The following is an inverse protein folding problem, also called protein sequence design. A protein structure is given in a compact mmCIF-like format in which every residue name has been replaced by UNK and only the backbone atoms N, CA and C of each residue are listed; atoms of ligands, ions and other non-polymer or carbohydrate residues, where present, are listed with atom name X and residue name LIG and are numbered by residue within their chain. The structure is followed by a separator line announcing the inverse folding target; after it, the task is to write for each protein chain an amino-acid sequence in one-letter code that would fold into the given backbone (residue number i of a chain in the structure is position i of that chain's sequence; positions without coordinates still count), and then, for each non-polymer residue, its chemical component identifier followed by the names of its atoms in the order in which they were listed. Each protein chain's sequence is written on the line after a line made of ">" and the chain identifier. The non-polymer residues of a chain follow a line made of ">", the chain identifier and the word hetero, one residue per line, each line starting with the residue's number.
data_IF_477575095071
#
_entry.id   IF_477575095071
#
_cell.length_a   1.000
_cell.length_b   1.000
_cell.length_c   1.000
_cell.angle_alpha   90.00
_cell.angle_beta   90.00
_cell.angle_gamma   90.00
#
_symmetry.space_group_name_H-M   'P 1'
#
loop_
_entity.id
_entity.type
_entity.pdbx_description
1 polymer ?
#
# COMPACT_ATOMS: atom_id res chain seq x y z
N UNK A 1 -27.29 43.83 -5.68
CA UNK A 1 -26.44 43.30 -6.98
C UNK A 1 -24.57 43.24 -6.26
N UNK A 2 -24.34 44.15 -5.93
CA UNK A 2 -22.62 43.78 -5.88
C UNK A 2 -22.03 42.60 -4.41
N UNK A 3 -22.78 41.98 -3.67
CA UNK A 3 -23.18 41.75 -2.51
C UNK A 3 -23.35 40.33 -2.78
N UNK A 4 -24.63 40.33 -3.70
CA UNK A 4 -25.07 38.93 -3.94
C UNK A 4 -24.06 38.34 -5.16
N UNK A 5 -23.18 38.77 -5.54
CA UNK A 5 -22.22 38.11 -6.39
C UNK A 5 -21.15 37.87 -5.73
N UNK A 6 -20.92 38.26 -4.53
CA UNK A 6 -19.77 37.99 -3.44
C UNK A 6 -20.12 36.51 -2.76
N UNK A 7 -21.34 36.25 -2.53
CA UNK A 7 -21.96 35.45 -1.83
C UNK A 7 -21.78 34.29 -3.20
N UNK A 8 -21.75 33.82 -3.69
CA UNK A 8 -22.21 32.81 -5.06
C UNK A 8 -20.46 31.96 -5.33
N UNK A 9 -19.62 33.59 -5.55
CA UNK A 9 -18.35 33.02 -5.69
C UNK A 9 -17.33 32.84 -4.41
N UNK A 10 -17.88 32.92 -3.03
CA UNK A 10 -17.61 32.63 -1.89
C UNK A 10 -17.91 30.98 -1.67
N UNK A 11 -19.02 30.66 -1.89
CA UNK A 11 -19.93 29.45 -1.59
C UNK A 11 -19.03 28.47 -3.18
N UNK A 12 -18.59 28.66 -3.99
CA UNK A 12 -17.65 28.02 -5.14
C UNK A 12 -16.54 27.93 -4.51
N UNK A 13 -15.75 28.68 -4.40
CA UNK A 13 -14.45 28.25 -3.44
C UNK A 13 -14.74 27.46 -2.63
N UNK A 14 -15.26 27.62 -1.13
CA UNK A 14 -15.45 26.66 -0.42
C UNK A 14 -15.61 25.72 -0.33
N UNK A 15 -16.34 24.94 -1.47
CA UNK A 15 -16.81 23.73 -2.07
C UNK A 15 -15.63 23.27 -2.99
N UNK A 16 -14.85 23.78 -3.65
CA UNK A 16 -13.69 23.40 -3.75
C UNK A 16 -12.87 23.05 -3.12
N UNK A 17 -12.66 23.48 -2.53
CA UNK A 17 -11.22 23.27 -0.38
C UNK A 17 -12.40 22.25 0.11
N UNK A 18 -13.36 22.51 0.07
CA UNK A 18 -13.83 21.04 0.72
C UNK A 18 -14.00 19.65 -0.01
N UNK A 19 -13.91 19.63 -1.50
CA UNK A 19 -13.32 18.64 -2.49
C UNK A 19 -11.94 18.41 -1.91
N UNK A 20 -11.01 18.82 -2.35
CA UNK A 20 -9.37 19.13 -1.90
C UNK A 20 -9.27 17.91 -0.69
N UNK A 21 -10.15 18.75 0.58
CA UNK A 21 -9.60 18.24 1.98
C UNK A 21 -10.21 16.74 1.92
N UNK A 22 -10.96 16.41 1.44
CA UNK A 22 -11.09 15.02 0.91
C UNK A 22 -10.15 14.22 0.67
N UNK A 23 -9.45 14.93 -0.36
CA UNK A 23 -8.66 14.00 -1.29
C UNK A 23 -7.55 13.91 -0.83
N UNK A 24 -7.34 14.61 0.32
CA UNK A 24 -5.81 14.08 1.33
C UNK A 24 -5.83 13.18 2.56
N UNK A 25 -7.30 12.77 2.54
CA UNK A 25 -7.61 11.58 3.15
C UNK A 25 -7.08 10.22 2.65
N UNK A 26 -5.76 10.01 3.26
CA UNK A 26 -5.43 8.81 2.69
C UNK A 26 -5.94 8.02 3.50
N UNK A 27 -6.29 6.64 2.39
CA UNK A 27 -7.41 5.48 2.91
C UNK A 27 -6.87 5.18 4.63
N UNK A 28 -7.74 5.37 5.29
CA UNK A 28 -7.22 4.39 6.58
C UNK A 28 -7.14 3.04 6.55
N UNK A 29 -6.11 2.52 6.62
CA UNK A 29 -5.73 1.32 6.28
C UNK A 29 -6.38 0.69 7.78
N UNK A 30 -7.73 0.15 7.79
CA UNK A 30 -8.36 -0.30 8.84
C UNK A 30 -7.30 -1.85 9.39
N UNK A 31 -6.39 -1.80 10.64
CA UNK A 31 -5.94 -3.01 11.23
C UNK A 31 -6.88 -4.01 11.50
N UNK A 32 -8.01 -4.61 10.21
CA UNK A 32 -8.21 -5.94 10.41
C UNK A 32 -7.24 -6.67 11.27
N UNK A 33 -7.46 -6.90 12.61
CA UNK A 33 -6.43 -6.99 13.54
C UNK A 33 -6.75 -9.06 12.65
N UNK A 34 -5.69 -9.16 11.77
CA UNK A 34 -5.97 -10.36 10.71
C UNK A 34 -5.58 -11.70 12.06
N UNK A 35 -6.95 -12.35 12.51
CA UNK A 35 -6.66 -13.19 13.50
C UNK A 35 -5.97 -14.44 12.72
N UNK A 36 -4.60 -14.36 13.28
CA UNK A 36 -3.44 -14.94 12.32
C UNK A 36 -1.98 -14.48 12.74
N UNK A 37 -1.21 -14.52 13.60
CA UNK A 37 -0.34 -14.48 13.69
C UNK A 37 0.70 -15.76 13.80
N UNK A 38 0.07 -16.42 12.85
CA UNK A 38 0.57 -18.09 12.67
C UNK A 38 1.19 -17.97 11.37
N UNK A 39 2.49 -19.19 11.67
CA UNK A 39 3.46 -19.31 10.64
C UNK A 39 2.83 -19.27 9.13
N UNK A 40 3.44 -18.01 8.79
CA UNK A 40 2.85 -17.96 6.79
C UNK A 40 3.94 -18.71 6.24
N UNK A 41 3.29 -19.71 5.48
CA UNK A 41 4.60 -20.19 4.24
C UNK A 41 4.27 -19.49 2.84
N UNK A 42 5.44 -18.84 2.14
CA UNK A 42 5.16 -18.50 1.01
C UNK A 42 5.94 -19.17 -0.10
N UNK A 43 5.68 -19.43 -1.52
CA UNK A 43 6.42 -20.23 -2.34
C UNK A 43 6.87 -18.97 -2.96
N UNK A 44 8.52 -19.07 -3.18
CA UNK A 44 8.96 -17.34 -4.00
C UNK A 44 9.64 -18.20 -5.29
N UNK A 45 9.18 -18.14 -6.78
CA UNK A 45 9.81 -18.84 -7.79
C UNK A 45 10.64 -17.51 -8.09
N UNK A 46 11.96 -18.46 -8.27
CA UNK A 46 12.92 -17.87 -8.44
C UNK A 46 13.18 -17.92 -9.99
N UNK A 47 13.80 -16.64 -10.73
CA UNK A 47 14.55 -16.66 -11.99
C UNK A 47 16.07 -16.78 -12.10
N UNK A 48 16.25 -17.07 -13.27
CA UNK A 48 17.93 -17.35 -13.00
C UNK A 48 18.61 -16.63 -13.13
N UNK A 49 17.95 -15.29 -13.44
CA UNK A 49 18.59 -13.88 -13.21
C UNK A 49 19.28 -13.12 -12.32
N UNK A 50 20.69 -12.56 -12.06
CA UNK A 50 21.13 -12.07 -10.58
C UNK A 50 20.47 -11.12 -9.82
N UNK A 51 19.39 -10.16 -11.05
CA UNK A 51 18.92 -9.35 -10.63
C UNK A 51 17.29 -9.85 -9.63
N UNK A 52 16.66 -10.70 -9.78
CA UNK A 52 15.77 -11.05 -9.05
C UNK A 52 16.27 -12.15 -7.85
N UNK A 53 17.56 -12.47 -7.87
CA UNK A 53 17.78 -12.95 -6.75
C UNK A 53 18.07 -11.93 -5.70
N UNK A 54 18.66 -10.50 -5.96
CA UNK A 54 19.10 -9.82 -5.37
C UNK A 54 17.33 -9.61 -4.74
N UNK A 55 16.35 -9.11 -5.30
CA UNK A 55 15.10 -8.98 -4.45
C UNK A 55 14.63 -9.80 -4.05
N UNK A 56 14.71 -10.99 -4.57
CA UNK A 56 13.93 -12.60 -3.79
C UNK A 56 14.84 -12.38 -2.05
N UNK A 57 16.47 -12.00 -2.46
CA UNK A 57 16.97 -12.26 -1.17
C UNK A 57 16.20 -11.44 0.06
N UNK A 58 16.17 -10.01 0.04
CA UNK A 58 15.40 -8.59 0.52
C UNK A 58 14.09 -9.01 1.18
N UNK A 59 12.97 -9.94 -0.12
CA UNK A 59 11.92 -10.05 0.09
C UNK A 59 11.87 -11.47 1.31
N UNK A 60 12.50 -12.66 0.98
CA UNK A 60 13.10 -13.20 2.13
C UNK A 60 13.64 -13.38 3.74
N UNK A 61 14.15 -12.22 3.50
CA UNK A 61 14.69 -11.48 4.71
C UNK A 61 13.34 -10.90 5.76
N UNK A 62 13.00 -10.25 4.71
CA UNK A 62 11.27 -9.57 5.74
C UNK A 62 10.29 -10.49 6.37
N UNK A 63 10.49 -11.39 5.57
CA UNK A 63 9.21 -12.60 5.59
C UNK A 63 9.92 -13.64 6.34
N UNK A 64 10.62 -14.25 7.15
CA UNK A 64 11.31 -14.56 8.16
C UNK A 64 11.34 -14.23 8.86
N UNK A 65 12.53 -12.91 8.78
CA UNK A 65 13.06 -12.18 10.00
C UNK A 65 12.04 -10.94 10.58
N UNK A 66 11.06 -10.53 10.48
CA UNK A 66 10.45 -9.14 10.42
C UNK A 66 8.88 -10.15 10.60
N UNK A 67 8.33 -11.06 10.21
CA UNK A 67 7.21 -11.47 9.78
C UNK A 67 6.86 -12.85 10.40
N UNK A 68 7.87 -13.45 10.75
CA UNK A 68 7.89 -14.95 11.02
C UNK A 68 7.13 -15.59 10.81
N UNK A 69 7.78 -15.92 9.07
CA UNK A 69 7.13 -16.51 8.12
C UNK A 69 8.16 -17.40 7.47
N UNK A 70 7.62 -18.69 6.75
CA UNK A 70 9.02 -19.67 6.08
C UNK A 70 8.79 -19.16 4.88
N UNK A 71 10.20 -19.32 3.59
CA UNK A 71 9.86 -18.58 2.16
C UNK A 71 10.77 -20.03 1.92
N UNK A 72 9.77 -20.67 0.82
CA UNK A 72 10.16 -21.74 -0.39
C UNK A 72 10.50 -21.07 -1.30
N UNK A 73 11.72 -20.83 -1.51
CA UNK A 73 11.93 -20.60 -2.98
C UNK A 73 12.01 -21.70 -3.84
N UNK A 74 11.92 -21.64 -5.24
CA UNK A 74 11.31 -22.62 -6.23
C UNK A 74 11.83 -22.01 -7.59
N UNK A 75 13.21 -22.51 -7.92
CA UNK A 75 13.37 -22.35 -9.01
C UNK A 75 12.56 -22.64 -10.96
N UNK A 76 12.30 -21.69 -11.29
CA UNK A 76 11.75 -21.72 -12.62
C UNK A 76 12.77 -21.85 -13.35
N UNK A 77 13.09 -22.84 -14.20
CA UNK A 77 14.01 -23.53 -15.19
C UNK A 77 12.59 -23.42 -16.34
N UNK A 78 13.03 -21.46 -17.35
CA UNK A 78 12.21 -21.25 -18.26
C UNK A 78 12.76 -22.54 -19.74
#
# INVERSE_FOLDING_TARGET
>A
MRRESLGLKAAGLAAAVGLLATACGGAKVESDDSGGGGACTMNLAMNDWVGYTANAAVVTYLAEEELGCTVKQKSLKE
#
